data_IF_785511494179
#
_entry.id   IF_785511494179
#
_cell.length_a   1.000
_cell.length_b   1.000
_cell.length_c   1.000
_cell.angle_alpha   90.00
_cell.angle_beta   90.00
_cell.angle_gamma   90.00
#
_symmetry.space_group_name_H-M   'P 1'
#
loop_
_entity.id
_entity.type
_entity.pdbx_description
1 polymer ?
#
# COMPACT_ATOMS: atom_id res chain seq x y z
N UNK A 1 8.21 5.67 -0.65
CA UNK A 1 7.90 5.39 0.94
C UNK A 1 8.10 6.27 1.40
N UNK A 2 6.99 6.49 2.48
CA UNK A 2 6.72 7.79 3.40
C UNK A 2 6.16 7.00 4.81
N UNK A 3 6.68 5.54 4.90
CA UNK A 3 5.98 5.32 5.80
C UNK A 3 7.17 5.62 7.47
N UNK A 4 8.16 5.97 7.45
CA UNK A 4 8.65 6.69 8.38
C UNK A 4 8.68 7.40 9.52
N UNK A 5 7.34 7.81 8.82
CA UNK A 5 6.70 9.48 9.26
C UNK A 5 5.08 8.62 10.30
N UNK A 6 4.88 7.59 10.25
CA UNK A 6 4.03 6.58 10.85
C UNK A 6 4.71 6.67 12.82
N UNK A 7 3.90 6.73 13.44
CA UNK A 7 3.93 6.25 14.70
C UNK A 7 3.99 5.10 15.52
N UNK A 8 4.66 4.24 16.23
CA UNK A 8 4.59 2.98 16.09
C UNK A 8 3.44 2.41 16.65
N UNK A 9 2.49 2.67 16.55
CA UNK A 9 0.30 2.05 16.38
C UNK A 9 0.71 2.05 15.18
N UNK A 10 0.43 3.11 14.64
CA UNK A 10 0.29 3.63 13.12
C UNK A 10 1.13 2.63 12.13
N UNK A 11 2.25 2.19 12.76
CA UNK A 11 3.33 1.25 11.67
C UNK A 11 2.80 0.09 12.07
N UNK A 12 2.24 -0.42 13.54
CA UNK A 12 1.91 -1.76 13.23
C UNK A 12 0.13 -2.08 12.77
N UNK A 13 -0.36 -1.19 12.51
CA UNK A 13 -1.47 -0.60 11.91
C UNK A 13 -1.45 -1.19 10.72
N UNK A 14 -0.34 -0.46 9.44
CA UNK A 14 -0.24 -0.08 8.37
C UNK A 14 0.26 -1.65 7.95
N UNK A 15 1.39 -2.16 8.63
CA UNK A 15 1.72 -3.40 8.05
C UNK A 15 0.42 -4.47 8.30
N UNK A 16 -0.59 -5.13 9.04
CA UNK A 16 -1.09 -5.56 8.90
C UNK A 16 -2.18 -5.30 8.03
N UNK A 17 -2.34 -3.87 7.44
CA UNK A 17 -3.18 -3.74 6.36
C UNK A 17 -2.74 -3.92 5.12
N UNK A 18 -1.30 -3.91 5.01
CA UNK A 18 -0.79 -4.38 4.20
C UNK A 18 -0.44 -5.81 3.65
N UNK A 19 -0.50 -6.66 4.90
CA UNK A 19 -0.78 -8.29 4.65
C UNK A 19 -1.88 -8.71 4.37
N UNK A 20 -3.14 -8.07 4.95
CA UNK A 20 -4.47 -8.01 4.18
C UNK A 20 -4.78 -7.66 2.98
N UNK A 21 -3.59 -6.80 2.12
CA UNK A 21 -3.95 -6.65 0.68
C UNK A 21 -3.60 -7.88 -0.08
N UNK A 22 -2.41 -7.84 0.68
CA UNK A 22 -1.75 -9.38 -0.78
C UNK A 22 -2.37 -10.41 -0.26
N UNK A 23 -3.16 -10.74 0.54
CA UNK A 23 -4.02 -12.10 0.78
C UNK A 23 -5.13 -11.67 0.06
N UNK A 24 -5.78 -10.63 -0.39
CA UNK A 24 -7.17 -10.61 -0.91
C UNK A 24 -7.69 -11.48 -1.87
N UNK A 25 -6.72 -11.45 -3.31
CA UNK A 25 -6.63 -12.31 -4.04
C UNK A 25 -6.31 -13.85 -3.92
N UNK A 26 -5.91 -14.59 -2.76
CA UNK A 26 -5.62 -15.71 -2.15
C UNK A 26 -4.06 -16.14 -2.65
N UNK A 27 -3.15 -15.14 -3.88
CA UNK A 27 -1.92 -15.58 -4.40
C UNK A 27 -1.09 -14.29 -3.77
N UNK A 28 -0.28 -14.51 -3.15
CA UNK A 28 0.89 -14.03 -2.69
C UNK A 28 2.12 -13.96 -3.85
N UNK A 29 2.18 -12.75 -4.78
CA UNK A 29 3.10 -12.36 -5.30
C UNK A 29 4.47 -12.16 -4.62
N UNK A 30 5.87 -12.37 -5.58
CA UNK A 30 7.18 -12.15 -5.08
C UNK A 30 7.28 -11.04 -5.13
N UNK A 31 6.84 -10.25 -5.94
CA UNK A 31 6.88 -8.43 -5.94
C UNK A 31 6.14 -7.91 -4.56
N UNK A 32 5.10 -8.62 -4.39
CA UNK A 32 4.40 -8.07 -3.28
C UNK A 32 5.35 -8.40 -1.71
N UNK A 33 5.73 -9.58 -1.36
CA UNK A 33 6.70 -9.98 -0.55
C UNK A 33 7.75 -9.13 -0.38
N UNK A 34 8.63 -8.50 -1.83
CA UNK A 34 9.72 -7.59 -1.48
C UNK A 34 9.32 -6.06 -1.16
N UNK A 35 8.03 -5.78 -1.89
CA UNK A 35 7.21 -4.67 -0.84
C UNK A 35 6.94 -4.66 0.31
N UNK A 36 6.70 -5.80 0.89
CA UNK A 36 6.14 -5.81 2.70
C UNK A 36 7.75 -6.23 3.27
N UNK A 37 8.25 -6.61 2.93
CA UNK A 37 10.32 -6.75 3.31
C UNK A 37 10.85 -4.80 2.89
N UNK A 38 10.72 -4.35 2.17
CA UNK A 38 10.77 -2.97 2.06
C UNK A 38 10.00 -2.29 3.26
N UNK A 39 8.73 -2.57 3.18
CA UNK A 39 7.76 -1.49 4.28
C UNK A 39 8.39 -1.81 6.03
N UNK A 40 8.82 -3.06 5.65
CA UNK A 40 9.27 -4.01 7.25
C UNK A 40 10.60 -2.72 7.69
N UNK A 41 10.97 -2.63 6.70
CA UNK A 41 12.74 -2.24 6.87
C UNK A 41 12.51 -0.55 6.96
N UNK A 42 11.98 0.28 6.00
CA UNK A 42 11.68 1.50 6.24
C UNK A 42 10.92 2.02 7.81
N UNK A 43 10.08 1.11 8.37
CA UNK A 43 9.67 1.40 9.28
C UNK A 43 10.34 1.08 10.69
N UNK A 44 11.92 -0.24 10.20
CA UNK A 44 12.23 -0.51 10.99
C UNK A 44 11.50 -1.01 12.14
N UNK A 45 10.56 -2.11 11.60
CA UNK A 45 9.97 -3.24 12.26
C UNK A 45 10.30 -5.02 11.80
N UNK A 46 9.71 -5.15 12.77
CA UNK A 46 10.38 -7.08 12.71
C UNK A 46 8.94 -7.33 11.80
N UNK A 47 9.45 -8.38 10.78
CA UNK A 47 8.11 -8.84 10.26
C UNK A 47 7.57 -10.38 11.47
N UNK A 48 8.49 -10.48 12.31
CA UNK A 48 7.74 -11.60 13.41
C UNK A 48 6.49 -10.73 13.78
N UNK A 49 6.12 -9.49 13.94
CA UNK A 49 5.17 -8.63 14.60
C UNK A 49 3.62 -9.23 13.74
N UNK A 50 4.13 -9.79 12.41
CA UNK A 50 3.21 -10.54 11.49
C UNK A 50 1.83 -11.47 12.23
N UNK A 51 2.19 -11.75 12.87
CA UNK A 51 1.43 -13.24 13.58
C UNK A 51 0.03 -13.20 14.12
N UNK A 52 -0.30 -11.82 14.14
CA UNK A 52 -1.29 -11.45 14.65
C UNK A 52 -2.16 -10.73 13.70
N UNK A 53 -3.06 -11.34 12.89
CA UNK A 53 -4.04 -10.74 12.47
C UNK A 53 -5.00 -10.16 12.87
N UNK A 54 -5.58 -8.46 13.09
CA UNK A 54 -6.47 -7.95 13.45
C UNK A 54 -7.26 -7.69 12.68
N UNK A 55 -8.22 -7.06 12.82
CA UNK A 55 -9.81 -6.93 12.07
C UNK A 55 -9.58 -5.98 11.38
N UNK A 56 -9.46 -5.88 9.86
CA UNK A 56 -8.81 -5.07 9.17
C UNK A 56 -10.01 -3.97 9.10
N UNK A 57 -10.98 -4.00 9.50
CA UNK A 57 -12.38 -3.03 9.77
C UNK A 57 -11.88 -2.17 10.99
N UNK A 58 -11.59 -2.89 11.71
CA UNK A 58 -11.38 -1.78 13.09
C UNK A 58 -9.89 -0.67 12.93
N UNK A 59 -8.89 -1.70 12.34
CA UNK A 59 -7.18 -1.04 12.15
C UNK A 59 -8.21 0.30 11.38
N UNK A 60 -8.53 -0.12 9.58
CA UNK A 60 -9.20 1.13 9.45
C UNK A 60 -10.07 1.97 9.74
N UNK A 61 -11.14 1.67 10.72
CA UNK A 61 -11.69 2.96 11.78
C UNK A 61 -10.54 3.49 12.83
N UNK A 62 -9.45 2.70 13.21
CA UNK A 62 -8.42 3.92 14.10
C UNK A 62 -7.89 4.45 13.61
N UNK A 63 -7.31 4.09 12.24
CA UNK A 63 -6.82 5.64 11.28
C UNK A 63 -7.72 6.21 11.16
N UNK A 64 -9.32 6.39 10.56
CA UNK A 64 -9.92 7.30 10.34
C UNK A 64 -10.07 7.94 11.61
N UNK A 65 -10.27 7.46 12.90
CA UNK A 65 -10.73 8.32 13.88
C UNK A 65 -9.50 9.02 14.38
N UNK A 66 -8.30 8.33 14.55
CA UNK A 66 -6.95 8.71 15.05
C UNK A 66 -6.07 9.29 14.62
N UNK A 67 -5.79 9.17 13.20
CA UNK A 67 -4.29 9.36 12.58
C UNK A 67 -5.07 11.29 11.42
N UNK A 68 -3.50 12.03 11.21
CA UNK A 68 -4.09 13.16 10.63
C UNK A 68 -4.26 13.05 9.02
N UNK A 69 -5.14 14.11 8.34
CA UNK A 69 -4.94 13.90 6.91
C UNK A 69 -3.71 13.47 6.28
N UNK A 70 -2.79 13.79 6.69
CA UNK A 70 -1.63 13.24 6.27
C UNK A 70 -1.01 12.42 6.51
N UNK A 71 -1.14 11.23 7.32
CA UNK A 71 -1.08 10.02 7.50
C UNK A 71 -1.97 9.17 6.68
N UNK A 72 -2.95 9.55 6.49
CA UNK A 72 -4.16 8.84 6.10
C UNK A 72 -3.67 8.53 4.37
N UNK A 73 -3.44 9.69 4.06
CA UNK A 73 -2.56 9.77 2.33
C UNK A 73 -1.87 9.19 2.10
N UNK A 74 -0.97 9.05 3.28
CA UNK A 74 0.02 8.43 3.11
C UNK A 74 0.00 6.43 3.11
N UNK A 75 -1.04 5.89 4.03
CA UNK A 75 -1.35 5.12 4.20
C UNK A 75 -2.03 4.71 2.81
N UNK A 76 -2.82 5.28 2.59
CA UNK A 76 -3.66 5.43 1.66
C UNK A 76 -2.74 4.82 -0.09
N UNK A 77 -1.67 6.26 0.24
CA UNK A 77 -0.32 5.69 -1.17
C UNK A 77 0.06 4.51 -1.27
N UNK A 78 0.74 4.22 -0.23
CA UNK A 78 1.61 3.09 -0.24
C UNK A 78 0.87 1.50 -0.07
N UNK A 79 -0.38 1.71 0.31
CA UNK A 79 -1.11 0.63 0.05
C UNK A 79 -1.94 0.63 -1.35
N UNK A 80 -1.85 1.51 -1.93
CA UNK A 80 -2.26 1.74 -3.27
C UNK A 80 -1.26 1.07 -4.51
N UNK A 81 0.00 1.63 -3.79
CA UNK A 81 1.65 1.35 -4.31
C UNK A 81 1.51 -0.32 -4.25
N UNK A 82 1.32 -0.49 -3.20
CA UNK A 82 1.12 -2.19 -3.29
C UNK A 82 0.08 -3.28 -4.06
N UNK A 83 -1.18 -2.67 -3.86
CA UNK A 83 -2.17 -2.88 -5.09
C UNK A 83 -1.85 -3.43 -7.00
N UNK A 84 -0.55 -2.16 -6.53
CA UNK A 84 0.01 -2.05 -8.14
C UNK A 84 1.31 -3.00 -8.43
N UNK A 85 1.66 -3.91 -7.46
CA UNK A 85 3.38 -4.28 -7.25
C UNK A 85 3.35 -5.19 -8.23
N UNK A 86 2.42 -6.12 -8.72
CA UNK A 86 2.10 -6.87 -9.78
C UNK A 86 2.13 -6.35 -10.78
N UNK A 87 1.98 -5.27 -11.05
CA UNK A 87 1.38 -4.94 -12.75
C UNK A 87 0.11 -4.78 -13.13
N UNK A 88 -0.74 -5.56 -12.20
CA UNK A 88 -2.14 -5.41 -11.84
C UNK A 88 -3.49 -5.46 -11.16
N UNK A 89 -3.99 -3.96 -11.24
CA UNK A 89 -4.69 -3.78 -10.24
C UNK A 89 -6.18 -4.72 -10.11
N UNK A 90 -5.91 -5.77 -9.57
CA UNK A 90 -7.32 -6.38 -9.45
C UNK A 90 -8.40 -5.99 -9.32
N UNK A 91 -9.87 -6.45 -8.91
CA UNK A 91 -10.56 -6.28 -9.08
C UNK A 91 -11.23 -6.23 -7.48
N UNK A 92 -10.66 -7.47 -6.51
CA UNK A 92 -10.43 -7.13 -5.37
C UNK A 92 -9.59 -6.70 -4.45
N UNK A 93 -8.47 -6.28 -4.64
CA UNK A 93 -7.70 -5.19 -4.21
C UNK A 93 -7.96 -3.95 -4.24
N UNK A 94 -8.67 -3.16 -5.89
CA UNK A 94 -9.79 -2.25 -6.03
C UNK A 94 -10.74 -1.81 -4.80
N UNK A 95 -11.82 -3.11 -4.43
CA UNK A 95 -12.09 -2.97 -3.45
C UNK A 95 -12.04 -2.80 -1.49
N UNK A 96 -10.83 -3.23 -1.61
CA UNK A 96 -10.11 -3.02 -0.43
C UNK A 96 -8.96 -1.53 -0.27
N UNK A 97 -8.60 -1.07 -1.13
CA UNK A 97 -8.48 0.40 -1.24
C UNK A 97 -9.72 1.21 -1.56
N UNK A 98 -10.66 0.98 -2.46
CA UNK A 98 -11.97 1.70 -2.27
C UNK A 98 -12.53 2.08 -0.87
N UNK A 99 -12.65 0.79 0.02
CA UNK A 99 -12.68 0.81 1.28
C UNK A 99 -12.08 1.91 2.09
N UNK A 100 -10.57 2.02 1.83
CA UNK A 100 -9.29 2.80 2.63
C UNK A 100 -10.06 4.35 2.48
N UNK A 101 -9.88 4.95 1.08
CA UNK A 101 -10.52 5.83 0.25
C UNK A 101 -11.90 6.34 1.36
N UNK A 102 -12.54 5.97 1.47
CA UNK A 102 -14.42 5.84 1.66
C UNK A 102 -13.95 6.30 3.42
N UNK A 103 -13.50 5.08 4.07
CA UNK A 103 -13.36 5.39 5.33
C UNK A 103 -12.31 6.26 5.68
N UNK A 104 -11.45 7.29 5.32
CA UNK A 104 -10.29 7.86 5.36
C UNK A 104 -11.06 9.29 4.86
N UNK A 105 -11.86 9.83 4.30
CA UNK A 105 -12.50 10.56 3.55
C UNK A 105 -11.70 11.34 2.51
N UNK A 106 -11.28 10.41 1.64
CA UNK A 106 -10.03 10.97 0.62
C UNK A 106 -10.63 11.48 -0.38
N UNK A 107 -10.36 12.75 -0.65
CA UNK A 107 -10.96 13.48 -2.11
C UNK A 107 -10.82 12.57 -3.24
N UNK A 108 -11.67 12.43 -4.11
CA UNK A 108 -11.93 11.36 -5.57
C UNK A 108 -11.00 11.94 -6.34
N UNK A 109 -10.80 13.19 -6.56
CA UNK A 109 -9.86 13.69 -7.64
C UNK A 109 -8.20 13.60 -7.03
N UNK A 110 -8.16 13.59 -5.41
CA UNK A 110 -6.89 12.82 -4.88
C UNK A 110 -6.47 11.65 -5.22
N UNK A 111 -7.03 10.91 -5.51
CA UNK A 111 -7.77 9.15 -6.00
C UNK A 111 -6.98 9.49 -7.03
N UNK A 112 -8.17 9.90 -8.44
CA UNK A 112 -7.39 10.06 -9.79
C UNK A 112 -6.42 10.35 -9.54
N UNK A 113 -5.97 11.37 -9.36
CA UNK A 113 -4.50 11.86 -9.32
C UNK A 113 -3.48 10.71 -8.91
N UNK A 114 -3.41 10.26 -7.88
CA UNK A 114 -2.68 9.19 -7.29
C UNK A 114 -2.60 8.34 -8.46
N UNK A 115 -3.58 7.21 -9.16
CA UNK A 115 -4.00 6.54 -9.57
C UNK A 115 -2.65 7.07 -11.43
N UNK A 116 -3.27 7.82 -11.88
CA UNK A 116 -2.90 8.37 -13.16
C UNK A 116 -1.02 8.46 -12.61
N UNK A 117 -0.19 8.61 -11.19
CA UNK A 117 0.89 8.83 -11.09
C UNK A 117 1.64 7.49 -11.09
N UNK A 118 0.74 6.21 -10.30
CA UNK A 118 1.01 5.53 -10.09
C UNK A 118 1.58 4.43 -11.65
N UNK A 119 0.56 5.11 -12.36
CA UNK A 119 0.75 4.14 -13.65
C UNK A 119 1.94 4.94 -14.68
N UNK A 120 1.80 6.31 -14.63
CA UNK A 120 3.07 6.86 -15.15
C UNK A 120 4.04 6.70 -14.53
N UNK A 121 4.39 6.23 -13.63
CA UNK A 121 5.87 5.68 -12.31
C UNK A 121 6.03 4.47 -12.90
N UNK A 122 4.75 3.54 -12.80
CA UNK A 122 5.39 1.94 -13.48
C UNK A 122 5.65 2.09 -15.34
N UNK A 123 5.07 2.48 -16.00
CA UNK A 123 5.38 3.18 -17.11
C UNK A 123 6.90 3.49 -17.30
N UNK A 124 7.51 3.84 -16.49
CA UNK A 124 8.61 5.08 -16.77
C UNK A 124 9.83 3.93 -16.61
N UNK A 125 9.46 3.21 -15.28
CA UNK A 125 10.28 2.15 -14.70
C UNK A 125 10.50 1.27 -15.47
N UNK A 126 9.13 0.68 -16.63
CA UNK A 126 9.67 -0.63 -17.44
C UNK A 126 10.27 -0.15 -18.94
N UNK A 127 10.02 0.85 -19.02
CA UNK A 127 11.53 1.78 -19.88
C UNK A 127 12.50 1.77 -19.80
N UNK A 128 12.99 2.14 -18.01
CA UNK A 128 14.23 1.82 -17.82
C UNK A 128 14.71 0.50 -18.01
N UNK A 129 14.02 -0.83 -17.32
CA UNK A 129 14.00 -1.87 -17.43
C UNK A 129 14.44 -2.20 -18.93
N UNK A 130 13.08 -1.91 -19.82
CA UNK A 130 13.62 -2.62 -21.19
C UNK A 130 15.15 -1.47 -22.02
N UNK A 131 15.44 -0.56 -21.86
CA UNK A 131 16.77 0.28 -21.81
C UNK A 131 17.48 -0.67 -21.52
N UNK A 132 17.68 -0.95 -20.15
CA UNK A 132 18.93 -2.14 -19.75
C UNK A 132 18.91 -3.56 -19.90
N UNK A 133 17.74 -3.77 -20.72
CA UNK A 133 17.95 -5.43 -21.04
C UNK A 133 18.05 -5.16 -22.71
N UNK A 134 17.17 -4.31 -23.78
CA UNK A 134 17.15 -4.07 -25.02
C UNK A 134 18.06 -3.53 -25.30
N UNK A 135 18.62 -2.27 -24.83
CA UNK A 135 19.57 -0.71 -25.07
C UNK A 135 18.94 -0.15 -26.00
N UNK A 136 17.16 0.16 -26.08
CA UNK A 136 16.79 0.86 -26.48
C UNK A 136 15.91 1.97 -25.93
#
# INVERSE_FOLDING_TARGET
MFLSSLNPTEKGNFMKLAVAVTKANGVVEESEKQMLSAYANEMQISLCCLKEQGNTAEIIEQFAKKSTTQIKRIVFLELLALAFADGNYAIDEKALIQQLAEAFDIDPNFIEQAINLEDAYVAAYMSLVNLVEKGE
#
